data_IF_943775883103
#
_entry.id   IF_943775883103
#
_cell.length_a   1.000
_cell.length_b   1.000
_cell.length_c   1.000
_cell.angle_alpha   90.00
_cell.angle_beta   90.00
_cell.angle_gamma   90.00
#
_symmetry.space_group_name_H-M   'P 1'
#
loop_
_entity.id
_entity.type
_entity.pdbx_description
1 polymer ?
#
# COMPACT_ATOMS: atom_id res chain seq x y z
N UNK A 1 5.80 3.23 1.19
CA UNK A 1 4.90 2.77 1.40
C UNK A 1 5.11 1.54 0.28
N UNK A 2 5.29 1.54 -0.50
CA UNK A 2 5.28 1.03 -1.92
C UNK A 2 6.15 -0.26 -1.04
N UNK A 3 7.56 -0.12 -0.92
CA UNK A 3 8.14 -0.97 -0.15
C UNK A 3 7.29 -2.05 1.13
N UNK A 4 6.59 -1.84 1.36
CA UNK A 4 5.63 -2.42 2.68
C UNK A 4 5.19 -3.49 2.35
N UNK A 5 4.44 -2.72 1.33
CA UNK A 5 3.32 -3.62 0.51
C UNK A 5 4.06 -5.22 -0.57
N UNK A 6 5.39 -4.56 -0.48
CA UNK A 6 5.66 -5.68 -1.33
C UNK A 6 5.98 -6.49 -0.84
N UNK A 7 6.60 -6.11 0.73
CA UNK A 7 6.97 -7.15 1.36
C UNK A 7 5.60 -8.12 1.72
N UNK A 8 4.30 -7.51 1.88
CA UNK A 8 3.08 -7.91 2.23
C UNK A 8 2.50 -9.19 1.28
N UNK A 9 3.36 -9.24 0.00
CA UNK A 9 2.88 -9.93 -1.02
C UNK A 9 1.98 -9.15 -2.00
N UNK A 10 1.91 -7.59 -2.20
CA UNK A 10 0.96 -6.88 -3.39
C UNK A 10 2.14 -6.64 -4.10
N UNK A 11 1.23 -6.88 -5.89
CA UNK A 11 2.19 -6.97 -6.88
C UNK A 11 1.30 -5.90 -7.41
N UNK A 12 1.94 -4.68 -8.37
CA UNK A 12 1.81 -3.37 -9.07
C UNK A 12 0.69 -4.34 -10.21
N UNK A 13 -0.03 -4.23 -10.39
CA UNK A 13 -1.41 -4.53 -11.17
C UNK A 13 -1.56 -3.55 -12.56
N UNK A 14 -1.54 -2.21 -12.20
CA UNK A 14 -2.16 -1.44 -13.24
C UNK A 14 -0.87 0.01 -12.10
N UNK A 15 -0.14 1.20 -13.26
CA UNK A 15 0.00 2.05 -13.02
C UNK A 15 -0.59 3.11 -13.94
N UNK A 16 -1.06 4.61 -13.84
CA UNK A 16 -1.42 5.31 -14.50
C UNK A 16 -1.31 7.11 -13.21
N UNK A 17 -0.50 7.46 -14.13
CA UNK A 17 0.35 8.40 -13.97
C UNK A 17 0.17 8.93 -12.17
N UNK A 18 0.02 9.43 -11.45
CA UNK A 18 0.51 9.15 -9.51
C UNK A 18 -0.50 8.23 -9.28
N UNK A 19 -1.35 7.51 -9.84
CA UNK A 19 -2.02 6.33 -9.09
C UNK A 19 -1.80 5.17 -9.33
N UNK A 20 -0.82 3.95 -8.40
CA UNK A 20 -0.47 2.93 -8.64
C UNK A 20 -1.52 1.81 -7.89
N UNK A 21 -1.91 0.95 -8.60
CA UNK A 21 -3.04 -0.10 -8.48
C UNK A 21 -1.99 -1.53 -8.14
N UNK A 22 -2.27 -1.55 -6.82
CA UNK A 22 -1.74 -3.14 -6.11
C UNK A 22 -2.27 -4.59 -5.87
N UNK A 23 -2.20 -5.23 -6.18
CA UNK A 23 -3.33 -6.34 -6.01
C UNK A 23 -2.33 -7.42 -5.03
N UNK A 24 -3.05 -8.16 -4.41
CA UNK A 24 -2.95 -9.53 -3.64
C UNK A 24 -3.30 -11.11 -4.75
N UNK A 25 -3.07 -11.86 -3.99
CA UNK A 25 -3.13 -12.94 -4.75
C UNK A 25 -4.27 -13.91 -4.21
N UNK A 26 -4.71 -13.18 -2.41
CA UNK A 26 -6.19 -13.25 -1.96
C UNK A 26 -7.21 -12.10 -1.97
N UNK A 27 -6.88 -11.63 -3.25
CA UNK A 27 -8.28 -10.64 -3.89
C UNK A 27 -8.24 -9.01 -3.27
N UNK A 28 -7.11 -8.98 -2.02
CA UNK A 28 -7.13 -7.66 -1.53
C UNK A 28 -6.49 -6.56 -2.81
N UNK A 29 -7.35 -5.46 -2.84
CA UNK A 29 -6.03 -4.73 -3.86
C UNK A 29 -6.50 -3.15 -3.11
N UNK A 30 -5.33 -2.56 -3.37
CA UNK A 30 -4.71 -0.81 -3.20
C UNK A 30 -4.35 -0.09 -3.93
N UNK A 31 -4.83 1.39 -4.05
CA UNK A 31 -4.59 2.26 -4.87
C UNK A 31 -3.94 3.21 -4.06
N UNK A 32 -2.45 2.91 -4.52
CA UNK A 32 -1.58 4.48 -3.70
C UNK A 32 -1.20 5.34 -4.81
N UNK A 33 -1.72 6.70 -4.08
CA UNK A 33 -1.44 8.18 -4.82
C UNK A 33 0.16 8.22 -4.42
N UNK A 34 0.70 8.61 -5.42
CA UNK A 34 2.54 8.99 -5.24
C UNK A 34 2.25 10.77 -5.08
N UNK A 35 2.28 10.71 -3.60
CA UNK A 35 2.32 11.54 -2.71
C UNK A 35 3.13 11.89 -1.91
N UNK A 36 4.68 13.02 -1.91
CA UNK A 36 5.36 13.00 -1.45
C UNK A 36 5.39 14.49 -0.33
N UNK A 37 5.07 14.53 1.21
CA UNK A 37 5.43 13.05 1.73
C UNK A 37 3.03 12.73 1.90
N UNK A 38 3.51 11.56 2.32
CA UNK A 38 1.94 10.74 2.13
C UNK A 38 1.28 11.50 3.47
N UNK A 39 0.12 11.69 3.33
CA UNK A 39 -0.80 12.70 4.53
C UNK A 39 -0.90 11.24 5.25
N UNK A 40 -1.23 11.41 6.63
CA UNK A 40 -1.64 10.14 7.26
C UNK A 40 -2.71 10.08 7.36
N UNK A 41 -3.57 10.42 7.03
CA UNK A 41 -5.12 10.05 6.22
C UNK A 41 -4.95 9.03 5.18
N UNK A 42 -4.09 9.60 3.99
CA UNK A 42 -3.99 8.75 3.59
C UNK A 42 -3.51 7.29 3.31
N UNK A 43 -2.37 7.41 4.46
CA UNK A 43 -1.60 6.53 5.06
C UNK A 43 -2.43 5.52 5.98
N UNK A 44 -3.07 6.23 6.13
CA UNK A 44 -4.22 5.27 7.15
C UNK A 44 -5.37 4.15 6.06
N UNK A 45 -5.80 5.00 5.12
CA UNK A 45 -6.71 4.52 4.43
C UNK A 45 -6.07 3.71 3.42
N UNK A 46 -4.53 3.76 3.00
CA UNK A 46 -3.93 2.40 2.15
C UNK A 46 -3.75 1.58 2.88
N UNK A 47 -3.04 1.33 4.57
CA UNK A 47 -3.63 0.34 5.38
C UNK A 47 -4.34 -0.58 5.55
N UNK A 48 -6.17 0.13 6.00
CA UNK A 48 -7.00 -0.15 6.04
C UNK A 48 -6.78 -1.09 5.05
N UNK A 49 -7.45 -0.45 3.55
CA UNK A 49 -7.66 -1.34 2.66
C UNK A 49 -6.61 -2.57 2.46
N UNK A 50 -5.49 -2.41 2.76
CA UNK A 50 -4.48 -3.64 2.45
C UNK A 50 -5.28 -4.71 3.63
N UNK A 51 -5.19 -4.13 4.41
CA UNK A 51 -5.70 -5.38 6.17
C UNK A 51 -4.52 -5.26 6.54
N UNK A 52 -3.77 -4.25 6.55
CA UNK A 52 -2.44 -4.33 7.02
C UNK A 52 -2.81 -3.52 8.34
N UNK A 53 -1.90 -3.80 10.09
CA UNK A 53 -1.94 -3.46 10.88
C UNK A 53 -0.65 -2.62 11.11
N UNK A 54 -0.63 -1.66 12.40
CA UNK A 54 0.14 -0.51 12.26
C UNK A 54 1.66 -0.99 12.24
N UNK A 55 1.38 -2.51 13.48
CA UNK A 55 2.47 -2.93 13.69
C UNK A 55 2.93 -3.81 12.60
N UNK A 56 2.12 -4.62 11.62
CA UNK A 56 2.74 -4.96 10.21
C UNK A 56 3.35 -3.90 9.32
N UNK A 57 3.15 -2.77 9.15
CA UNK A 57 3.35 -1.43 8.59
C UNK A 57 4.81 -1.32 9.13
N UNK A 58 5.23 -1.13 10.55
CA UNK A 58 6.22 -0.88 11.41
C UNK A 58 7.20 -1.94 11.20
N UNK A 59 7.13 -2.82 11.27
CA UNK A 59 8.28 -4.26 10.79
C UNK A 59 7.92 -4.21 9.21
N UNK A 60 7.52 -3.94 8.35
CA UNK A 60 7.59 -3.83 7.16
C UNK A 60 8.75 -2.58 6.87
N UNK A 61 9.05 -1.87 7.46
CA UNK A 61 9.67 -0.64 7.20
C UNK A 61 11.31 -1.33 7.53
N UNK A 62 11.53 -2.12 8.10
CA UNK A 62 12.69 -2.64 9.05
C UNK A 62 13.64 -3.62 8.34
#
# INVERSE_FOLDING_TARGET
MFKVLTKQGFIVRHHHGSHILMGHDDGRRVTIVRDNPIKLGTLRSILKQACITPEEFENGLR
#
